data_IF_814521178246
#
_entry.id   IF_814521178246
#
_cell.length_a   1.000
_cell.length_b   1.000
_cell.length_c   1.000
_cell.angle_alpha   90.00
_cell.angle_beta   90.00
_cell.angle_gamma   90.00
#
_symmetry.space_group_name_H-M   'P 1'
#
loop_
_entity.id
_entity.type
_entity.pdbx_description
1 polymer ?
#
# COMPACT_ATOMS: atom_id res chain seq x y z
N UNK A 1 -6.14 -32.84 -12.21
CA UNK A 1 -6.39 -34.44 -11.74
C UNK A 1 -6.81 -34.10 -10.32
N UNK A 2 -7.64 -34.55 -9.62
CA UNK A 2 -7.96 -34.69 -8.88
C UNK A 2 -7.46 -35.51 -7.68
N UNK A 3 -7.01 -34.95 -6.68
CA UNK A 3 -6.03 -36.00 -5.53
C UNK A 3 -6.88 -35.69 -4.22
N UNK A 4 -6.74 -37.33 -3.92
CA UNK A 4 -7.92 -38.13 -2.97
C UNK A 4 -6.82 -37.79 -1.96
N UNK A 5 -7.48 -37.62 -0.46
CA UNK A 5 -6.35 -37.33 0.39
C UNK A 5 -7.60 -38.83 1.40
N UNK A 6 -6.72 -39.73 1.56
CA UNK A 6 -6.50 -40.91 2.23
C UNK A 6 -5.35 -41.03 3.56
N UNK A 7 -5.96 -40.79 4.79
CA UNK A 7 -4.43 -40.51 5.96
C UNK A 7 -3.43 -41.34 6.16
N UNK A 8 -2.03 -41.38 7.31
CA UNK A 8 -2.34 -41.58 7.73
C UNK A 8 -0.58 -40.81 8.44
N UNK A 9 -0.70 -40.51 10.03
CA UNK A 9 0.32 -41.03 11.01
C UNK A 9 0.98 -39.67 10.81
N UNK A 10 1.29 -38.88 12.15
CA UNK A 10 2.05 -38.19 12.82
C UNK A 10 1.43 -38.30 14.32
N UNK A 11 2.69 -39.33 15.11
CA UNK A 11 2.38 -39.34 16.58
C UNK A 11 3.08 -38.05 17.67
N UNK A 12 2.84 -37.02 18.08
CA UNK A 12 3.08 -36.26 18.58
C UNK A 12 2.82 -36.51 20.28
N UNK A 13 4.38 -36.19 20.93
CA UNK A 13 4.33 -36.31 22.27
C UNK A 13 4.62 -34.61 22.24
N UNK A 14 4.02 -34.14 22.59
CA UNK A 14 3.85 -32.96 23.59
C UNK A 14 2.88 -32.40 24.69
N UNK A 15 3.08 -31.95 25.37
CA UNK A 15 2.45 -31.54 26.84
C UNK A 15 0.95 -31.59 26.78
N UNK A 16 -0.19 -32.07 27.07
CA UNK A 16 -1.54 -31.78 27.00
C UNK A 16 -2.07 -30.82 28.39
N UNK A 17 -1.31 -29.28 27.50
CA UNK A 17 -2.19 -28.29 27.87
C UNK A 17 -3.64 -27.98 27.33
N UNK A 18 -4.21 -28.05 28.14
CA UNK A 18 -5.81 -27.95 27.98
C UNK A 18 -6.21 -27.24 27.32
N UNK A 19 -6.14 -26.70 26.01
CA UNK A 19 -7.01 -25.94 24.89
C UNK A 19 -8.12 -25.94 25.24
N UNK A 20 -8.14 -24.63 25.83
CA UNK A 20 -9.69 -24.05 26.02
C UNK A 20 -10.42 -23.24 25.22
N UNK A 21 -11.12 -23.15 24.73
CA UNK A 21 -12.04 -21.97 23.79
C UNK A 21 -11.79 -20.26 23.63
N UNK A 22 -11.30 -19.82 22.79
CA UNK A 22 -11.35 -18.36 23.10
C UNK A 22 -11.99 -17.64 23.84
N UNK A 23 -11.72 -16.82 24.17
CA UNK A 23 -12.56 -15.93 25.39
C UNK A 23 -13.47 -15.25 24.50
N UNK A 24 -14.40 -15.18 25.42
CA UNK A 24 -16.00 -14.27 25.11
C UNK A 24 -15.59 -12.50 25.36
N UNK A 25 -16.18 -11.80 24.77
CA UNK A 25 -16.27 -10.42 25.38
C UNK A 25 -17.45 -9.64 24.97
N UNK A 26 -18.22 -8.86 25.59
CA UNK A 26 -19.31 -7.77 25.05
C UNK A 26 -19.04 -7.11 24.12
N UNK A 27 -20.43 -6.90 22.97
CA UNK A 27 -20.28 -6.06 22.28
C UNK A 27 -18.94 -4.80 22.30
N UNK A 28 -17.68 -4.28 21.54
CA UNK A 28 -17.51 -2.87 21.91
C UNK A 28 -16.09 -3.42 23.01
N UNK A 29 -15.94 -4.27 23.44
CA UNK A 29 -15.06 -4.96 24.03
C UNK A 29 -14.44 -5.68 23.22
N UNK A 30 -12.97 -5.72 23.74
CA UNK A 30 -11.75 -6.16 23.25
C UNK A 30 -10.89 -7.36 24.31
N UNK A 31 -10.55 -8.17 23.33
CA UNK A 31 -9.97 -9.67 24.04
C UNK A 31 -8.76 -9.90 23.76
N UNK A 32 -7.56 -10.33 23.98
CA UNK A 32 -6.67 -10.88 23.79
C UNK A 32 -6.78 -12.40 22.99
N UNK A 33 -6.38 -12.87 21.83
CA UNK A 33 -6.19 -14.38 21.44
C UNK A 33 -5.17 -15.12 21.26
N UNK A 34 -4.76 -16.01 21.21
CA UNK A 34 -3.73 -16.82 21.19
C UNK A 34 -2.88 -16.30 19.85
N UNK A 35 -1.54 -16.34 20.28
CA UNK A 35 -0.45 -14.92 18.66
C UNK A 35 -0.58 -15.98 18.13
N UNK A 36 -0.32 -15.79 16.92
CA UNK A 36 0.10 -16.62 15.46
C UNK A 36 1.90 -17.26 15.78
N UNK A 37 1.77 -18.90 15.54
CA UNK A 37 2.77 -19.99 16.04
C UNK A 37 4.28 -18.51 15.37
N UNK A 38 4.97 -18.52 16.27
CA UNK A 38 6.77 -18.35 16.06
C UNK A 38 7.53 -19.50 16.00
N UNK A 39 8.19 -19.74 14.65
CA UNK A 39 9.41 -18.97 14.61
C UNK A 39 9.81 -18.40 12.97
N UNK A 40 9.98 -17.19 12.60
CA UNK A 40 10.77 -16.24 11.81
C UNK A 40 9.37 -15.42 10.49
N UNK A 41 9.69 -13.81 10.19
CA UNK A 41 10.20 -13.00 10.90
C UNK A 41 8.45 -12.49 10.99
N UNK A 42 8.52 -12.08 12.57
CA UNK A 42 7.79 -11.35 13.53
C UNK A 42 7.24 -10.00 12.70
N UNK A 43 6.01 -10.00 12.75
CA UNK A 43 4.92 -9.11 11.79
C UNK A 43 4.77 -9.34 10.46
N UNK A 44 3.16 -9.79 10.45
CA UNK A 44 2.39 -9.70 9.34
C UNK A 44 1.89 -8.53 8.98
N UNK A 45 2.16 -7.79 7.31
CA UNK A 45 1.86 -6.87 6.97
C UNK A 45 0.58 -7.47 5.59
N UNK A 46 -0.57 -6.46 5.55
CA UNK A 46 -1.24 -6.61 4.54
C UNK A 46 -2.05 -8.02 4.35
N UNK A 47 -2.27 -8.49 5.42
CA UNK A 47 -2.85 -10.24 5.74
C UNK A 47 -3.63 -10.32 4.90
N UNK A 48 -3.79 -11.53 4.38
CA UNK A 48 -5.30 -11.80 3.37
C UNK A 48 -6.02 -13.06 4.97
N UNK A 49 -7.36 -12.57 5.11
CA UNK A 49 -7.93 -13.29 6.30
C UNK A 49 -9.61 -13.54 6.31
N UNK A 50 -9.53 -14.50 5.41
CA UNK A 50 -11.09 -15.04 5.23
C UNK A 50 -11.20 -15.72 6.80
N UNK A 51 -12.56 -16.04 6.99
CA UNK A 51 -13.79 -16.56 7.35
C UNK A 51 -13.65 -17.92 6.59
N UNK A 52 -13.33 -19.04 6.65
CA UNK A 52 -14.23 -20.51 5.84
C UNK A 52 -14.81 -21.24 7.45
N UNK A 53 -16.15 -21.20 7.23
CA UNK A 53 -17.03 -22.21 8.39
C UNK A 53 -16.44 -21.38 9.51
N UNK A 54 -16.55 -22.34 10.30
CA UNK A 54 -16.25 -21.37 11.69
C UNK A 54 -14.67 -21.50 12.34
N UNK A 55 -13.88 -20.94 11.10
CA UNK A 55 -12.34 -20.82 11.05
C UNK A 55 -12.18 -19.72 10.60
N UNK A 56 -10.97 -19.34 11.13
CA UNK A 56 -10.30 -17.59 10.70
C UNK A 56 -8.96 -18.35 10.33
N UNK A 57 -8.78 -17.98 9.02
CA UNK A 57 -7.76 -18.16 7.89
C UNK A 57 -6.47 -17.12 7.89
N UNK A 58 -5.43 -17.20 7.82
CA UNK A 58 -3.94 -16.33 7.60
C UNK A 58 -3.60 -16.35 6.08
N UNK A 59 -3.77 -15.96 4.91
CA UNK A 59 -3.15 -16.46 3.66
C UNK A 59 -2.11 -15.78 3.40
N UNK A 60 -0.95 -16.24 3.62
CA UNK A 60 -0.07 -15.69 3.04
C UNK A 60 0.00 -13.83 3.66
N UNK A 61 0.04 -12.80 3.03
CA UNK A 61 0.40 -11.57 3.62
C UNK A 61 1.81 -11.01 3.23
N UNK A 62 2.33 -10.11 3.56
CA UNK A 62 3.58 -9.45 3.64
C UNK A 62 4.64 -9.92 4.89
N UNK A 63 5.77 -10.06 4.80
CA UNK A 63 6.19 -10.57 6.11
C UNK A 63 7.88 -9.45 6.06
N UNK A 64 8.56 -9.10 7.01
CA UNK A 64 9.79 -7.95 6.48
C UNK A 64 10.91 -8.86 6.34
N UNK A 65 11.39 -8.63 5.41
CA UNK A 65 12.74 -8.74 4.56
C UNK A 65 13.75 -8.05 5.07
N UNK A 66 15.09 -8.36 4.40
CA UNK A 66 16.50 -7.53 4.99
C UNK A 66 16.58 -6.34 4.23
N UNK A 67 17.11 -5.61 4.07
CA UNK A 67 17.34 -4.25 3.44
C UNK A 67 18.43 -4.18 2.73
N UNK A 68 17.92 -3.61 1.52
CA UNK A 68 18.73 -3.43 0.00
C UNK A 68 19.67 -1.84 0.61
N UNK A 69 20.53 -1.90 0.33
CA UNK A 69 21.04 -0.35 -0.43
C UNK A 69 20.25 0.51 -0.41
N UNK A 70 19.99 1.73 -0.09
CA UNK A 70 18.88 2.97 -0.22
C UNK A 70 17.17 2.01 0.30
N UNK A 71 17.13 1.17 0.44
CA UNK A 71 16.05 0.89 0.89
C UNK A 71 16.00 1.27 2.63
N UNK A 72 14.50 1.46 2.50
CA UNK A 72 14.18 2.02 4.47
C UNK A 72 13.37 1.01 4.87
N UNK A 73 12.49 -0.19 4.33
CA UNK A 73 11.51 -0.76 4.61
C UNK A 73 11.27 -1.80 3.50
N UNK A 74 11.32 -3.12 3.65
CA UNK A 74 11.39 -3.99 2.97
C UNK A 74 10.13 -5.28 3.75
N UNK A 75 8.93 -5.29 2.36
CA UNK A 75 8.00 -6.19 3.16
C UNK A 75 8.29 -7.25 1.76
N UNK A 76 8.47 -8.81 1.60
CA UNK A 76 8.26 -9.59 0.69
C UNK A 76 6.99 -10.18 1.30
N UNK A 77 6.21 -10.82 0.00
CA UNK A 77 5.56 -11.65 0.09
C UNK A 77 5.89 -13.29 0.81
N UNK A 78 4.84 -13.77 1.48
CA UNK A 78 4.83 -15.17 2.02
C UNK A 78 4.02 -16.27 1.38
N UNK A 79 4.63 -17.30 1.20
CA UNK A 79 3.98 -18.84 0.67
C UNK A 79 2.99 -19.12 2.69
N UNK A 80 3.20 -18.86 3.68
CA UNK A 80 2.82 -19.32 5.12
C UNK A 80 1.54 -19.17 5.23
N UNK A 81 0.87 -20.07 5.26
CA UNK A 81 -0.56 -19.78 6.08
C UNK A 81 -1.03 -20.94 6.80
N UNK A 82 -2.01 -19.86 7.97
CA UNK A 82 -2.21 -20.64 9.19
C UNK A 82 -3.72 -20.87 9.19
N UNK A 83 -4.50 -21.43 9.81
CA UNK A 83 -5.84 -21.76 10.55
C UNK A 83 -5.66 -21.13 11.71
N UNK A 84 -7.17 -20.70 12.61
CA UNK A 84 -7.55 -20.22 13.88
C UNK A 84 -8.50 -20.43 14.39
N UNK A 85 -8.55 -21.65 15.05
CA UNK A 85 -9.37 -22.81 15.84
C UNK A 85 -10.22 -21.60 17.05
N UNK A 86 -11.31 -20.93 16.69
CA UNK A 86 -11.46 -20.43 17.95
C UNK A 86 -12.35 -21.19 19.05
N UNK A 87 -12.14 -21.97 18.43
CA UNK A 87 -13.01 -23.46 19.58
C UNK A 87 -12.00 -23.70 20.60
N UNK A 88 -10.77 -23.67 20.29
CA UNK A 88 -9.40 -24.55 21.29
C UNK A 88 -8.51 -23.10 21.20
N UNK A 89 -9.12 -21.72 21.09
CA UNK A 89 -7.65 -20.63 20.80
C UNK A 89 -6.25 -21.10 20.36
N UNK A 90 -6.33 -21.57 19.04
CA UNK A 90 -4.82 -21.79 18.80
C UNK A 90 -5.20 -21.89 17.22
N UNK A 91 -3.70 -21.67 16.64
CA UNK A 91 -3.30 -21.64 15.54
C UNK A 91 -2.91 -23.09 15.14
N UNK A 92 -2.64 -23.02 13.93
CA UNK A 92 -1.58 -24.25 13.59
C UNK A 92 -1.06 -24.01 11.57
N UNK A 93 -0.21 -24.31 11.38
CA UNK A 93 0.24 -23.88 10.05
C UNK A 93 -0.73 -24.84 9.00
N UNK A 94 -1.07 -24.27 8.29
CA UNK A 94 -1.91 -25.34 6.84
C UNK A 94 -1.09 -25.29 5.55
N UNK A 95 -1.28 -25.98 5.01
CA UNK A 95 -0.61 -25.74 3.14
C UNK A 95 -0.25 -24.93 2.69
N UNK A 96 0.73 -24.35 2.47
CA UNK A 96 1.48 -23.30 1.86
C UNK A 96 1.08 -23.04 0.36
N UNK A 97 0.46 -22.09 0.33
CA UNK A 97 0.50 -21.33 -0.71
C UNK A 97 1.02 -21.88 -2.04
N UNK A 98 0.91 -22.08 -3.36
CA UNK A 98 1.50 -22.72 -4.43
C UNK A 98 2.32 -21.57 -4.78
N UNK A 99 3.74 -21.92 -4.95
CA UNK A 99 4.91 -21.39 -5.64
C UNK A 99 4.65 -20.36 -6.66
N UNK A 100 5.06 -19.44 -6.15
CA UNK A 100 4.76 -18.01 -7.59
C UNK A 100 3.37 -17.29 -7.23
N UNK A 101 2.75 -18.05 -6.47
CA UNK A 101 1.36 -17.33 -6.24
C UNK A 101 1.25 -16.33 -4.94
N UNK A 102 2.52 -16.05 -4.44
CA UNK A 102 2.42 -15.66 -2.79
C UNK A 102 1.86 -13.76 -3.15
N UNK A 103 1.36 -13.49 -1.96
CA UNK A 103 0.68 -12.17 -2.22
C UNK A 103 0.16 -11.71 -0.57
N UNK A 104 0.63 -10.58 -0.82
CA UNK A 104 -0.27 -9.94 0.33
C UNK A 104 -1.26 -8.82 -0.28
N UNK A 105 -2.15 -7.91 0.36
CA UNK A 105 -3.05 -6.86 0.30
C UNK A 105 -3.96 -7.49 -1.36
N UNK A 106 -4.33 -8.74 -1.47
CA UNK A 106 -5.52 -9.31 -2.49
C UNK A 106 -6.95 -8.81 -1.51
N UNK A 107 -7.96 -8.89 -2.67
CA UNK A 107 -9.37 -8.99 -2.14
C UNK A 107 -9.25 -10.15 -2.02
N UNK A 108 -10.33 -10.86 -0.82
CA UNK A 108 -10.78 -11.99 -0.41
C UNK A 108 -12.08 -11.93 -0.60
N UNK A 109 -12.01 -12.91 -1.66
CA UNK A 109 -14.10 -13.15 -1.71
C UNK A 109 -13.64 -14.97 -1.46
N UNK A 110 -14.49 -15.26 -0.50
CA UNK A 110 -15.22 -16.43 0.33
C UNK A 110 -16.79 -16.94 0.03
N UNK A 111 -16.59 -17.99 -1.37
CA UNK A 111 -18.06 -18.45 -1.63
C UNK A 111 -18.17 -20.22 -0.77
N UNK A 112 -18.62 -20.45 -0.41
CA UNK A 112 -18.93 -22.04 0.82
C UNK A 112 -17.37 -22.31 0.81
N UNK A 113 -16.61 -22.74 0.54
CA UNK A 113 -15.14 -23.39 0.94
C UNK A 113 -14.19 -22.64 0.40
N UNK A 114 -14.52 -22.26 -0.75
CA UNK A 114 -13.50 -21.94 -1.74
C UNK A 114 -13.35 -20.38 -1.48
N UNK A 115 -12.34 -20.13 -1.50
CA UNK A 115 -11.43 -18.47 -1.15
C UNK A 115 -10.64 -18.62 -2.35
N UNK A 116 -11.06 -17.00 -2.78
CA UNK A 116 -10.19 -16.25 -3.78
C UNK A 116 -9.31 -14.95 -3.04
N UNK A 117 -8.49 -15.36 -3.92
CA UNK A 117 -7.18 -13.95 -3.96
C UNK A 117 -7.07 -13.64 -4.74
N UNK A 118 -8.00 -12.43 -5.57
CA UNK A 118 -7.24 -11.65 -6.45
C UNK A 118 -7.11 -10.37 -6.12
N UNK A 119 -5.63 -10.65 -7.17
CA UNK A 119 -4.27 -9.39 -7.32
C UNK A 119 -3.39 -9.26 -6.25
N UNK A 120 -3.65 -8.52 -5.31
CA UNK A 120 -2.29 -8.07 -4.29
C UNK A 120 -0.83 -7.85 -4.53
N UNK A 121 0.05 -7.82 -3.90
CA UNK A 121 1.44 -7.69 -3.95
C UNK A 121 2.31 -8.04 -3.45
N UNK A 122 3.53 -8.67 -4.05
CA UNK A 122 4.51 -9.52 -3.72
C UNK A 122 5.61 -8.54 -3.15
N UNK A 123 6.17 -7.61 -3.40
CA UNK A 123 6.84 -6.48 -2.43
C UNK A 123 6.25 -5.20 -2.29
N UNK A 124 6.68 -5.26 -0.81
CA UNK A 124 6.56 -3.21 -0.39
C UNK A 124 7.65 -2.56 -0.28
N UNK A 125 7.78 -2.00 -0.58
CA UNK A 125 9.60 -1.21 -0.97
C UNK A 125 9.99 0.20 -0.17
N UNK A 126 9.90 0.74 0.50
CA UNK A 126 10.17 2.30 0.71
C UNK A 126 11.64 2.61 0.79
N UNK A 127 12.17 3.68 0.19
CA UNK A 127 13.67 4.08 0.11
C UNK A 127 13.57 5.32 0.76
N UNK A 128 14.85 5.52 0.64
CA UNK A 128 15.81 7.41 0.91
C UNK A 128 14.98 8.61 0.03
N UNK A 129 14.69 7.98 -1.41
CA UNK A 129 13.97 8.68 -1.87
C UNK A 129 12.96 9.17 -1.72
N UNK A 130 11.86 9.04 -1.15
CA UNK A 130 10.45 9.74 -0.30
C UNK A 130 10.72 11.03 -0.56
N UNK A 131 9.42 11.88 -1.88
CA UNK A 131 9.56 13.06 -2.11
C UNK A 131 9.23 13.84 -0.62
N UNK A 132 9.52 14.82 -0.56
CA UNK A 132 9.61 15.69 0.72
C UNK A 132 7.94 15.95 1.50
N UNK A 133 7.64 16.21 0.45
CA UNK A 133 5.58 16.13 0.51
C UNK A 133 5.18 15.25 -0.42
N UNK A 134 4.35 14.40 0.21
CA UNK A 134 2.88 13.55 -0.54
C UNK A 134 2.11 14.88 -0.84
N UNK A 135 2.12 14.76 -2.29
CA UNK A 135 0.43 15.23 -2.99
C UNK A 135 0.37 14.75 -4.42
N UNK A 136 -1.05 14.76 -5.00
CA UNK A 136 -1.64 14.10 -5.84
C UNK A 136 -1.53 14.81 -7.31
N UNK A 137 -1.54 15.05 -8.70
CA UNK A 137 -1.95 15.53 -9.51
C UNK A 137 -0.30 16.10 -9.95
N UNK A 138 0.70 15.86 -9.47
CA UNK A 138 1.93 16.76 -9.69
C UNK A 138 2.59 16.29 -11.02
N UNK A 139 3.13 17.38 -11.85
CA UNK A 139 4.20 16.49 -13.10
C UNK A 139 5.12 16.79 -12.71
N UNK A 140 5.84 16.31 -13.67
CA UNK A 140 6.92 15.56 -13.55
C UNK A 140 7.96 14.84 -14.66
N UNK A 141 9.09 15.18 -15.19
CA UNK A 141 9.77 15.09 -16.01
C UNK A 141 11.74 14.63 -16.07
N UNK A 142 12.09 13.83 -16.46
CA UNK A 142 13.45 13.72 -16.18
C UNK A 142 14.22 14.25 -17.41
N UNK A 143 15.81 15.00 -16.89
CA UNK A 143 16.01 15.88 -17.85
C UNK A 143 17.61 15.75 -17.00
N UNK A 144 18.79 15.59 -17.85
CA UNK A 144 19.79 15.68 -17.26
C UNK A 144 20.37 14.84 -16.16
N UNK A 145 19.82 13.52 -16.48
CA UNK A 145 19.92 12.08 -15.61
C UNK A 145 19.56 12.75 -14.12
N UNK A 146 18.64 13.62 -13.91
CA UNK A 146 18.15 13.57 -12.59
C UNK A 146 16.23 13.83 -13.09
N UNK A 147 15.32 13.50 -12.12
CA UNK A 147 13.91 13.69 -11.77
C UNK A 147 13.67 15.16 -11.53
N UNK A 148 12.65 15.90 -12.54
CA UNK A 148 12.29 16.89 -11.83
C UNK A 148 10.62 16.68 -11.67
N UNK A 149 9.79 17.47 -10.27
CA UNK A 149 8.73 16.97 -10.20
C UNK A 149 8.20 18.32 -9.58
N UNK A 150 6.80 18.98 -10.04
CA UNK A 150 6.55 20.35 -10.20
C UNK A 150 4.61 20.25 -9.59
N UNK A 151 4.33 20.96 -8.78
CA UNK A 151 3.08 21.27 -7.87
C UNK A 151 2.55 20.47 -7.78
N UNK A 152 1.26 19.97 -8.11
CA UNK A 152 0.24 19.30 -7.09
C UNK A 152 -0.63 19.42 -6.87
N UNK A 153 -1.53 18.95 -6.40
CA UNK A 153 -3.03 19.44 -5.36
C UNK A 153 -3.03 18.55 -3.47
N UNK A 154 -3.40 19.19 -2.75
CA UNK A 154 -3.48 18.69 -1.20
C UNK A 154 -2.63 19.52 -0.60
N UNK A 155 -2.60 20.61 -0.80
CA UNK A 155 -2.10 22.01 -0.44
C UNK A 155 -3.02 22.69 0.96
N UNK A 156 -2.86 21.98 2.15
CA UNK A 156 -3.97 22.70 3.22
C UNK A 156 -3.73 23.96 3.61
N UNK A 157 -2.24 24.44 2.93
CA UNK A 157 -1.76 25.57 3.68
C UNK A 157 -1.89 26.63 2.59
N UNK A 158 -2.26 26.36 1.24
CA UNK A 158 -3.07 27.04 0.43
C UNK A 158 -4.59 26.89 -0.06
N UNK A 159 -4.84 28.66 0.14
CA UNK A 159 -5.87 28.83 -0.37
C UNK A 159 -7.07 27.68 -1.80
N UNK A 160 -5.86 27.81 -2.79
CA UNK A 160 -6.02 26.96 -3.92
C UNK A 160 -6.03 25.92 -3.98
N UNK A 161 -5.22 24.97 -2.83
CA UNK A 161 -5.33 23.68 -2.70
C UNK A 161 -3.95 22.97 -3.60
N UNK A 162 -3.30 23.84 -4.13
CA UNK A 162 -2.47 23.74 -5.35
C UNK A 162 -0.88 24.30 -4.52
N UNK A 163 0.47 23.03 -4.63
CA UNK A 163 1.30 23.51 -4.55
C UNK A 163 1.90 24.37 -5.64
N UNK A 164 3.56 25.09 -5.46
CA UNK A 164 3.97 25.93 -6.12
C UNK A 164 5.35 25.31 -5.92
N UNK A 165 5.79 23.83 -5.34
CA UNK A 165 7.16 23.60 -4.98
C UNK A 165 7.62 23.08 -6.19
N UNK A 166 8.91 23.11 -6.47
CA UNK A 166 9.69 22.47 -7.72
C UNK A 166 10.53 21.73 -7.07
N UNK A 167 10.88 20.44 -7.12
CA UNK A 167 11.79 20.01 -6.32
C UNK A 167 12.54 18.34 -7.65
N UNK A 168 14.19 18.28 -7.48
CA UNK A 168 14.47 17.75 -8.19
C UNK A 168 15.00 16.70 -7.19
N UNK A 169 14.96 15.12 -8.20
CA UNK A 169 15.00 13.62 -7.32
C UNK A 169 16.99 13.69 -8.32
N UNK A 170 17.75 13.50 -7.53
CA UNK A 170 19.36 12.76 -8.36
C UNK A 170 19.31 11.04 -7.51
N UNK A 171 18.79 10.22 -9.12
CA UNK A 171 18.92 8.85 -8.48
C UNK A 171 19.83 8.35 -7.64
N UNK A 172 21.30 8.65 -8.28
CA UNK A 172 22.57 8.00 -7.73
C UNK A 172 22.76 8.22 -5.82
N UNK A 173 22.26 9.85 -5.50
CA UNK A 173 22.93 10.06 -4.24
C UNK A 173 21.11 9.33 -3.45
N UNK A 174 20.16 9.18 -4.24
CA UNK A 174 18.76 9.25 -3.50
C UNK A 174 18.46 10.28 -2.95
N UNK A 175 18.26 11.65 -3.34
CA UNK A 175 18.00 12.77 -2.18
C UNK A 175 17.05 13.55 -3.18
N UNK A 176 16.17 14.13 -2.81
CA UNK A 176 15.57 14.59 -3.30
C UNK A 176 16.10 16.71 -2.69
N UNK A 177 15.85 17.50 -3.42
CA UNK A 177 16.48 18.80 -3.33
C UNK A 177 15.56 19.37 -3.82
N UNK A 178 15.17 20.68 -2.87
CA UNK A 178 14.00 22.07 -3.10
C UNK A 178 14.53 22.92 -3.93
N UNK A 179 14.03 23.22 -5.10
CA UNK A 179 14.32 24.51 -6.09
C UNK A 179 13.81 25.62 -6.12
N UNK A 180 14.07 26.63 -6.54
CA UNK A 180 13.00 27.96 -6.87
C UNK A 180 11.68 27.19 -6.84
N UNK A 181 10.46 27.99 -6.70
CA UNK A 181 9.19 27.14 -6.69
C UNK A 181 8.45 28.34 -8.21
N UNK A 182 7.50 27.44 -8.72
CA UNK A 182 7.25 27.75 -9.99
C UNK A 182 6.35 29.56 -9.42
N UNK A 183 6.38 30.18 -10.59
CA UNK A 183 5.76 31.89 -10.17
C UNK A 183 3.91 31.12 -10.07
N UNK A 184 3.30 30.36 -11.44
CA UNK A 184 1.98 29.97 -11.07
C UNK A 184 1.91 28.51 -10.75
N UNK A 185 1.05 28.12 -9.46
CA UNK A 185 0.83 26.99 -8.81
C UNK A 185 0.28 25.89 -9.84
N UNK A 186 0.43 24.50 -10.10
CA UNK A 186 0.04 24.00 -11.23
C UNK A 186 -0.42 22.41 -10.74
N UNK A 187 -1.42 22.00 -10.92
CA UNK A 187 -2.03 20.47 -10.95
C UNK A 187 -2.29 19.81 -12.22
N UNK A 188 -2.42 18.54 -12.46
CA UNK A 188 -3.58 17.88 -13.28
C UNK A 188 -2.80 17.76 -14.48
N UNK A 189 -1.36 18.14 -14.85
CA UNK A 189 -0.65 18.25 -15.95
C UNK A 189 0.54 17.87 -15.96
N UNK A 190 1.18 17.22 -17.38
CA UNK A 190 2.38 16.66 -17.39
C UNK A 190 3.71 17.59 -17.95
N UNK A 191 4.32 17.29 -17.36
CA UNK A 191 5.63 17.73 -17.94
C UNK A 191 6.72 17.30 -18.72
N UNK A 192 7.12 17.97 -19.83
CA UNK A 192 8.28 17.65 -20.57
C UNK A 192 9.54 17.67 -20.93
N UNK A 193 10.72 16.82 -20.99
CA UNK A 193 11.98 17.39 -20.98
C UNK A 193 12.68 17.26 -22.57
N UNK A 194 12.97 18.66 -23.02
CA UNK A 194 13.60 18.88 -24.04
C UNK A 194 15.12 19.84 -23.71
N UNK A 195 15.69 19.64 -24.25
CA UNK A 195 17.44 20.28 -24.19
C UNK A 195 17.74 20.87 -23.26
N UNK A 196 17.96 19.71 -22.05
CA UNK A 196 18.05 20.54 -20.39
C UNK A 196 16.83 21.30 -19.72
N UNK A 197 15.83 21.73 -20.75
CA UNK A 197 14.56 22.47 -19.84
C UNK A 197 13.44 21.63 -19.49
N UNK A 198 12.46 21.59 -18.54
CA UNK A 198 11.46 21.72 -18.63
C UNK A 198 10.15 21.95 -18.65
N UNK A 199 9.26 21.96 -19.39
CA UNK A 199 8.24 22.46 -20.07
C UNK A 199 6.83 21.54 -19.46
N UNK A 200 5.58 22.49 -18.79
CA UNK A 200 4.23 22.49 -18.32
C UNK A 200 3.47 22.91 -18.98
N UNK A 201 3.03 22.10 -19.87
CA UNK A 201 1.64 23.12 -20.62
C UNK A 201 0.34 22.96 -19.68
N UNK A 202 -0.31 24.01 -19.81
CA UNK A 202 -1.57 23.99 -18.96
C UNK A 202 -1.74 23.62 -17.03
N UNK A 203 -2.74 22.48 -16.61
CA UNK A 203 -3.25 22.60 -15.67
C UNK A 203 -3.86 22.68 -14.77
N UNK A 204 -4.72 22.86 -13.92
CA UNK A 204 -5.41 23.47 -13.19
C UNK A 204 -4.51 24.26 -11.91
N UNK A 205 -5.27 25.41 -11.45
CA UNK A 205 -4.87 26.96 -10.58
C UNK A 205 -5.58 25.86 -9.54
N UNK A 206 -6.49 25.28 -9.33
CA UNK A 206 -7.24 25.11 -7.93
C UNK A 206 -7.21 23.79 -8.03
N UNK A 207 -7.39 22.99 -6.38
CA UNK A 207 -7.52 21.80 -6.34
C UNK A 207 -9.01 21.24 -6.40
N UNK A 208 -9.13 19.91 -7.06
CA UNK A 208 -10.25 19.33 -7.53
C UNK A 208 -11.00 19.44 -6.55
N UNK A 209 -12.27 19.60 -6.47
CA UNK A 209 -13.22 19.14 -5.24
C UNK A 209 -13.31 20.49 -4.19
N UNK A 210 -12.50 21.38 -4.60
CA UNK A 210 -12.21 22.38 -3.33
C UNK A 210 -13.63 23.48 -3.80
N UNK A 211 -14.70 23.92 -2.86
CA UNK A 211 -16.04 24.74 -3.53
C UNK A 211 -15.25 26.39 -4.02
N UNK A 212 -15.83 27.13 -5.27
CA UNK A 212 -15.80 28.64 -5.38
C UNK A 212 -17.13 28.94 -5.21
N UNK A 213 -17.57 29.76 -4.50
CA UNK A 213 -18.75 30.52 -4.43
C UNK A 213 -18.83 31.83 -5.41
N UNK A 214 -19.57 31.76 -6.73
CA UNK A 214 -19.98 32.63 -7.29
C UNK A 214 -21.25 32.75 -7.39
N UNK A 215 -22.14 34.10 -6.84
CA UNK A 215 -23.41 34.63 -6.82
C UNK A 215 -24.17 33.86 -6.34
N UNK A 216 -23.55 32.60 -4.84
CA UNK A 216 -24.55 32.04 -4.03
C UNK A 216 -24.82 30.71 -4.30
N UNK A 217 -24.59 29.78 -5.50
CA UNK A 217 -24.43 28.86 -5.37
C UNK A 217 -23.39 28.04 -6.32
N UNK A 218 -23.11 26.79 -6.15
CA UNK A 218 -21.58 25.68 -6.58
C UNK A 218 -21.66 25.66 -8.29
N UNK A 219 -21.01 26.23 -8.54
CA UNK A 219 -20.56 26.07 -10.30
C UNK A 219 -19.38 25.15 -10.36
N UNK A 220 -19.11 24.01 -11.42
CA UNK A 220 -17.89 23.82 -11.65
C UNK A 220 -17.27 24.24 -13.23
N UNK A 221 -15.80 24.85 -12.73
CA UNK A 221 -15.37 25.17 -14.01
C UNK A 221 -14.43 24.33 -14.42
N UNK A 222 -14.54 23.90 -15.67
CA UNK A 222 -13.90 23.09 -16.86
C UNK A 222 -13.04 24.38 -17.60
N UNK A 223 -11.35 24.93 -17.09
CA UNK A 223 -11.34 26.43 -17.61
C UNK A 223 -10.02 25.33 -17.65
N UNK A 224 -9.44 24.23 -18.05
CA UNK A 224 -7.73 24.49 -18.77
C UNK A 224 -7.61 25.44 -19.05
N UNK A 225 -6.38 25.89 -18.70
CA UNK A 225 -5.60 27.58 -19.19
C UNK A 225 -4.79 26.59 -20.92
N UNK A 226 -5.05 27.74 -21.20
CA UNK A 226 -4.05 27.29 -22.44
C UNK A 226 -2.30 27.96 -22.53
N UNK A 227 -2.13 28.09 -21.55
CA UNK A 227 -0.99 28.98 -20.90
C UNK A 227 0.28 28.01 -20.63
N UNK A 228 1.44 28.14 -21.18
CA UNK A 228 2.69 26.98 -21.32
C UNK A 228 3.42 28.09 -21.01
N UNK A 229 4.36 27.35 -19.99
CA UNK A 229 5.68 27.72 -19.25
C UNK A 229 6.78 27.35 -19.23
N UNK A 230 7.74 27.92 -19.73
CA UNK A 230 8.91 27.05 -20.14
C UNK A 230 10.50 26.98 -19.14
#
# INVERSE_FOLDING_TARGET
>A
MPVSLSALGLTVLGLVGVATAAPSCNPGQWVNLTSIPQPAPHKVNHANAPKVGEKLYLLGGLIEAPLSPGVTMNWVATRACYVYDPAVDAWREIELMPRGTEKGSAVVGVHEEMVYLAGGMTVLQTGKGRMLVSRGGLSGSAVGGELYVFGGEGNVDAATGVFNQTQKYKPQSQKWTELAPMPIPRHGSQAVGLDSRVYIPGGGLQQDGKSVSIGGGPVTFQHPTPHFDA
#
